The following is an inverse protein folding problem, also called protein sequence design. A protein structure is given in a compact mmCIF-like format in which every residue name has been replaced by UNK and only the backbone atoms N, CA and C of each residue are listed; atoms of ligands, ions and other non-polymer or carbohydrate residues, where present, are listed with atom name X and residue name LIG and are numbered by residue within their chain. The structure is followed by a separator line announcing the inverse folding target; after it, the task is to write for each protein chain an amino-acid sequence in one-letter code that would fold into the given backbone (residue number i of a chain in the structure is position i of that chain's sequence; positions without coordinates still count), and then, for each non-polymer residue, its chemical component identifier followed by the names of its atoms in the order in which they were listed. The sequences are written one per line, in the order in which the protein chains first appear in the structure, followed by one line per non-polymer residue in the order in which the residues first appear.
data_IF_477510639172
#
_entry.id   IF_477510639172
#
_cell.length_a   1.000
_cell.length_b   1.000
_cell.length_c   1.000
_cell.angle_alpha   90.00
_cell.angle_beta   90.00
_cell.angle_gamma   90.00
#
_symmetry.space_group_name_H-M   'P 1'
#
loop_
_entity.id
_entity.type
_entity.pdbx_description
1 polymer ?
#
# COMPACT_ATOMS: atom_id res chain seq x y z
N UNK A 1 -4.77 39.82 5.15
CA UNK A 1 -4.68 39.00 3.74
C UNK A 1 -5.10 38.25 4.49
N UNK A 2 -6.09 37.25 4.18
CA UNK A 2 -6.50 35.95 4.62
C UNK A 2 -5.54 34.73 3.92
N UNK A 3 -4.56 34.23 4.87
CA UNK A 3 -3.87 32.80 4.49
C UNK A 3 -5.07 31.77 3.94
N UNK A 4 -4.77 31.05 2.30
CA UNK A 4 -5.38 30.47 1.83
C UNK A 4 -5.54 28.91 2.48
N UNK A 5 -6.69 28.33 2.68
CA UNK A 5 -6.99 27.26 3.48
C UNK A 5 -6.18 26.33 2.70
N UNK A 6 -5.38 25.78 3.47
CA UNK A 6 -4.76 24.31 3.53
C UNK A 6 -5.95 23.38 4.10
N UNK A 7 -6.56 22.69 2.71
CA UNK A 7 -7.14 21.46 2.98
C UNK A 7 -6.91 20.18 3.21
N UNK A 8 -6.68 20.28 4.61
CA UNK A 8 -6.43 18.64 4.84
C UNK A 8 -7.45 17.67 5.10
N UNK A 9 -7.06 16.85 4.18
CA UNK A 9 -8.10 15.76 3.90
C UNK A 9 -7.59 14.45 4.48
N UNK A 10 -8.08 14.00 5.53
CA UNK A 10 -7.86 12.76 6.86
C UNK A 10 -8.51 12.05 5.31
N UNK A 11 -7.96 11.32 4.64
CA UNK A 11 -8.74 9.77 4.04
C UNK A 11 -8.32 9.02 5.12
N UNK A 12 -9.92 8.93 5.58
CA UNK A 12 -10.18 7.50 6.57
C UNK A 12 -9.85 5.77 6.47
N UNK A 13 -9.17 5.41 6.81
CA UNK A 13 -9.26 3.98 6.58
C UNK A 13 -9.90 3.45 5.99
N UNK A 14 -10.76 3.30 4.64
CA UNK A 14 -11.95 3.07 4.38
C UNK A 14 -12.53 1.41 4.83
N UNK A 15 -13.44 1.33 5.38
CA UNK A 15 -13.77 -0.22 6.01
C UNK A 15 -14.42 -0.90 4.94
N UNK A 16 -14.64 -0.23 3.20
CA UNK A 16 -14.71 -1.02 2.48
C UNK A 16 -13.33 -1.18 1.77
N UNK A 17 -12.99 -2.52 2.11
CA UNK A 17 -11.86 -3.25 1.07
C UNK A 17 -11.85 -3.31 -0.15
N UNK A 18 -10.88 -2.62 -0.04
CA UNK A 18 -10.21 -2.48 -2.03
C UNK A 18 -10.22 -3.93 -2.44
N UNK A 19 -10.81 -4.20 -3.54
CA UNK A 19 -10.94 -5.18 -4.29
C UNK A 19 -9.34 -5.13 -5.04
N UNK A 20 -9.00 -6.73 -5.37
CA UNK A 20 -7.39 -6.81 -5.91
C UNK A 20 -7.57 -6.13 -7.33
N UNK A 21 -6.53 -5.36 -8.39
CA UNK A 21 -6.80 -5.35 -8.99
C UNK A 21 -6.97 -6.50 -10.44
N UNK A 22 -8.01 -6.25 -11.31
CA UNK A 22 -8.46 -7.59 -12.14
C UNK A 22 -7.03 -7.79 -12.80
N UNK A 23 -6.18 -9.00 -13.40
CA UNK A 23 -5.19 -9.38 -14.19
C UNK A 23 -5.69 -10.29 -15.21
N UNK A 24 -5.79 -9.60 -16.53
CA UNK A 24 -6.04 -10.60 -17.67
C UNK A 24 -4.79 -11.03 -18.21
N UNK A 25 -4.55 -12.26 -18.32
CA UNK A 25 -3.44 -13.16 -19.44
C UNK A 25 -2.42 -13.86 -18.98
N UNK A 26 -1.66 -14.70 -19.38
CA UNK A 26 -0.59 -15.65 -18.47
C UNK A 26 -0.21 -15.44 -17.24
N UNK A 27 -0.42 -14.33 -16.74
CA UNK A 27 -0.51 -14.12 -15.06
C UNK A 27 -1.25 -14.81 -14.68
N UNK A 28 -2.32 -15.28 -14.56
CA UNK A 28 -3.56 -15.80 -14.25
C UNK A 28 -3.50 -16.69 -12.90
N UNK A 29 -2.25 -17.41 -12.88
CA UNK A 29 -2.09 -18.31 -12.12
C UNK A 29 -0.90 -18.12 -11.26
N UNK A 30 -0.55 -17.13 -10.58
CA UNK A 30 0.43 -17.20 -9.22
C UNK A 30 -0.08 -17.76 -8.31
N UNK A 31 -1.28 -17.68 -7.79
CA UNK A 31 -1.58 -18.65 -6.77
C UNK A 31 -2.29 -20.09 -6.90
N UNK A 32 -1.44 -21.27 -6.96
CA UNK A 32 -1.71 -22.61 -7.99
C UNK A 32 -2.39 -22.98 -6.29
N UNK A 33 -2.82 -22.54 -5.37
CA UNK A 33 -3.78 -23.21 -3.98
C UNK A 33 -3.19 -22.04 -2.84
N UNK A 34 -4.69 -22.03 -2.33
CA UNK A 34 -4.90 -20.62 -0.88
C UNK A 34 -4.01 -20.36 -0.60
N UNK A 35 -3.43 -19.54 0.34
CA UNK A 35 -2.31 -19.17 1.11
C UNK A 35 -3.20 -18.25 2.33
N UNK A 36 -2.89 -18.56 3.96
CA UNK A 36 -2.77 -18.28 4.96
C UNK A 36 -1.31 -17.37 5.36
N UNK A 37 -1.29 -16.52 5.86
CA UNK A 37 -0.36 -15.64 6.55
C UNK A 37 -0.63 -15.46 7.44
N UNK A 38 0.24 -15.96 8.65
CA UNK A 38 -0.27 -16.02 9.84
C UNK A 38 0.78 -15.13 10.85
N UNK A 39 0.35 -14.17 11.46
CA UNK A 39 1.17 -12.89 11.71
C UNK A 39 1.94 -13.61 13.33
N UNK A 40 2.95 -13.18 13.95
CA UNK A 40 3.37 -13.78 15.21
C UNK A 40 3.89 -12.98 16.02
N UNK A 41 4.02 -12.71 17.39
CA UNK A 41 4.89 -11.96 18.10
C UNK A 41 4.16 -11.17 19.10
N UNK A 42 4.69 -10.62 19.89
CA UNK A 42 3.43 -10.02 20.69
C UNK A 42 3.40 -8.60 20.80
N UNK A 43 2.32 -8.26 21.62
CA UNK A 43 2.03 -6.58 20.83
C UNK A 43 2.86 -5.44 20.82
N UNK A 44 2.00 -4.55 20.46
CA UNK A 44 2.71 -3.81 19.38
C UNK A 44 4.30 -4.19 19.08
N UNK A 45 4.58 -4.77 17.92
CA UNK A 45 5.84 -5.37 17.32
C UNK A 45 5.07 -4.86 15.93
N UNK A 46 4.32 -3.84 15.55
CA UNK A 46 3.93 -3.57 14.22
C UNK A 46 3.19 -4.89 13.27
N UNK A 47 3.07 -5.41 13.98
CA UNK A 47 1.93 -6.86 12.94
C UNK A 47 1.01 -6.56 12.20
N UNK A 48 0.25 -5.45 13.01
CA UNK A 48 -1.35 -5.04 12.15
C UNK A 48 -0.53 -4.02 11.03
N UNK A 49 0.33 -3.86 11.39
CA UNK A 49 0.86 -2.48 9.89
C UNK A 49 1.41 -3.19 9.00
N UNK A 50 2.46 -4.58 9.17
CA UNK A 50 2.61 -5.37 8.24
C UNK A 50 1.64 -5.93 7.67
N UNK A 51 0.68 -6.52 8.25
CA UNK A 51 -0.39 -6.85 7.94
C UNK A 51 -1.35 -6.65 6.64
N UNK A 52 -1.52 -4.99 7.26
CA UNK A 52 -2.31 -3.76 6.12
C UNK A 52 -1.43 -3.56 4.71
N UNK A 53 0.23 -2.92 5.27
CA UNK A 53 1.11 -2.81 3.83
C UNK A 53 0.96 -4.19 2.97
N UNK A 54 0.97 -5.32 3.66
CA UNK A 54 1.55 -6.59 2.72
C UNK A 54 0.32 -6.46 1.81
N UNK A 55 -1.42 -6.85 2.75
CA UNK A 55 -2.40 -6.88 1.94
C UNK A 55 -2.49 -5.82 1.09
N UNK A 56 -1.90 -4.35 1.22
CA UNK A 56 -2.49 -3.19 0.10
C UNK A 56 -1.24 -4.08 -1.39
N UNK A 57 0.05 -4.19 -0.99
CA UNK A 57 0.67 -4.62 -1.38
C UNK A 57 0.30 -5.73 -2.55
N UNK A 58 0.06 -6.75 -1.93
CA UNK A 58 -0.55 -8.39 -2.81
C UNK A 58 -1.68 -7.97 -3.56
N UNK A 59 -2.74 -7.06 -2.93
CA UNK A 59 -3.76 -6.33 -4.13
C UNK A 59 -3.88 -5.43 -4.98
N UNK A 60 -2.75 -4.83 -4.74
CA UNK A 60 -2.30 -3.62 -6.16
C UNK A 60 -1.86 -4.55 -7.16
N UNK A 61 -0.66 -5.58 -6.91
CA UNK A 61 -0.15 -6.29 -7.94
C UNK A 61 -1.30 -7.35 -7.97
N UNK A 62 -2.66 -7.94 -7.88
CA UNK A 62 -3.22 -8.67 -8.23
C UNK A 62 -3.75 -9.61 -7.69
N UNK A 63 -3.45 -10.02 -7.10
CA UNK A 63 -3.52 -10.90 -6.17
C UNK A 63 -4.30 -10.50 -4.43
N UNK A 64 -6.03 -11.12 -4.49
CA UNK A 64 -6.59 -10.58 -4.09
C UNK A 64 -6.29 -11.29 -2.59
N UNK A 65 -6.38 -10.24 -1.45
CA UNK A 65 -5.76 -10.60 0.01
C UNK A 65 -6.65 -9.85 0.88
N UNK A 66 -7.04 -10.36 1.71
CA UNK A 66 -7.26 -10.08 2.98
C UNK A 66 -6.86 -9.76 4.46
N UNK A 67 -7.01 -9.15 5.13
CA UNK A 67 -6.54 -9.28 6.63
C UNK A 67 -7.89 -9.40 7.49
N UNK A 68 -7.53 -10.95 8.43
CA UNK A 68 -8.45 -10.88 9.72
C UNK A 68 -7.80 -10.91 10.82
N UNK A 69 -8.35 -9.39 11.48
CA UNK A 69 -7.74 -8.61 12.69
C UNK A 69 -8.48 -9.59 13.87
N UNK A 70 -7.80 -10.51 14.84
CA UNK A 70 -8.22 -10.88 15.64
C UNK A 70 -8.77 -10.21 16.93
N UNK A 71 -7.65 -8.75 17.07
CA UNK A 71 -8.71 -7.84 18.28
C UNK A 71 -10.18 -7.05 17.68
N UNK A 72 -10.73 -7.38 16.48
CA UNK A 72 -11.86 -6.82 15.89
C UNK A 72 -12.88 -7.95 16.12
N UNK A 73 -12.44 -9.13 15.90
CA UNK A 73 -13.24 -10.12 16.47
C UNK A 73 -13.72 -10.41 17.88
N UNK A 74 -12.97 -10.09 18.76
CA UNK A 74 -12.46 -10.09 20.09
C UNK A 74 -13.74 -9.04 20.54
N UNK A 75 -13.67 -7.62 20.04
CA UNK A 75 -14.40 -6.38 20.35
C UNK A 75 -15.65 -6.75 19.88
N UNK A 76 -16.33 -7.44 19.14
CA UNK A 76 -17.50 -7.64 18.85
C UNK A 76 -17.93 -8.79 19.68
N UNK A 77 -17.26 -9.69 19.65
CA UNK A 77 -17.39 -11.08 20.75
C UNK A 77 -17.78 -10.43 22.07
N UNK A 78 -17.25 -9.12 22.72
CA UNK A 78 -17.55 -9.08 24.29
C UNK A 78 -17.13 -7.62 24.50
N UNK A 79 -17.98 -7.00 24.90
CA UNK A 79 -17.74 -5.73 25.86
C UNK A 79 -16.71 -5.96 27.31
N UNK A 80 -16.55 -6.81 27.69
CA UNK A 80 -15.97 -7.40 28.81
C UNK A 80 -14.47 -6.63 29.22
N UNK A 81 -13.75 -6.24 28.10
CA UNK A 81 -12.86 -5.57 28.05
C UNK A 81 -12.50 -4.73 28.53
N UNK A 82 -11.78 -4.66 30.15
CA UNK A 82 -11.57 -3.10 30.56
C UNK A 82 -10.19 -2.37 30.78
N UNK A 83 -9.45 -3.64 31.02
CA UNK A 83 -7.78 -3.74 31.16
C UNK A 83 -6.95 -4.75 30.50
N UNK A 84 -5.83 -4.67 30.99
CA UNK A 84 -4.65 -5.53 30.83
C UNK A 84 -5.09 -7.29 31.39
N UNK A 85 -5.98 -7.41 32.83
CA UNK A 85 -6.74 -8.19 33.43
C UNK A 85 -6.82 -9.63 32.46
N UNK A 86 -7.65 -9.09 31.33
CA UNK A 86 -8.32 -9.82 30.44
C UNK A 86 -6.89 -10.94 29.99
N UNK A 87 -5.90 -10.36 29.76
CA UNK A 87 -5.05 -10.80 29.22
C UNK A 87 -4.33 -12.02 29.56
N UNK A 88 -4.49 -11.81 31.25
CA UNK A 88 -3.67 -12.67 31.75
C UNK A 88 -3.97 -14.01 31.50
N UNK A 89 -3.08 -15.12 31.94
CA UNK A 89 -2.71 -16.55 31.52
C UNK A 89 -3.40 -17.39 32.51
N UNK A 90 -3.96 -16.55 33.76
CA UNK A 90 -4.52 -17.63 34.73
C UNK A 90 -6.35 -16.97 34.15
N UNK A 91 -6.59 -16.33 33.93
CA UNK A 91 -8.20 -15.73 33.10
C UNK A 91 -8.74 -16.73 32.90
N UNK A 92 -9.18 -18.13 32.94
CA UNK A 92 -9.74 -18.60 32.49
C UNK A 92 -10.71 -18.52 31.51
N UNK A 93 -11.64 -17.75 31.90
CA UNK A 93 -12.92 -17.44 31.14
C UNK A 93 -12.11 -16.47 29.92
N UNK A 94 -11.57 -15.49 29.85
CA UNK A 94 -10.82 -14.72 28.83
C UNK A 94 -10.22 -15.60 27.91
N UNK A 95 -9.39 -16.71 28.31
CA UNK A 95 -8.40 -17.59 27.57
C UNK A 95 -10.09 -17.97 26.54
N UNK A 96 -10.42 -18.71 27.20
CA UNK A 96 -11.93 -19.25 26.36
C UNK A 96 -12.59 -18.62 25.22
N UNK A 97 -12.90 -17.10 25.81
CA UNK A 97 -13.65 -16.07 25.06
C UNK A 97 -11.78 -16.28 23.57
N UNK A 98 -11.14 -15.49 24.00
CA UNK A 98 -9.81 -15.31 22.88
C UNK A 98 -9.85 -16.45 21.91
N UNK A 99 -9.74 -17.56 22.39
CA UNK A 99 -9.58 -19.04 22.00
C UNK A 99 -10.78 -19.29 21.05
N UNK A 100 -12.07 -18.70 21.44
CA UNK A 100 -13.29 -18.64 20.38
C UNK A 100 -13.30 -17.65 19.47
N UNK A 101 -12.97 -16.70 19.84
CA UNK A 101 -12.56 -15.52 18.59
C UNK A 101 -11.77 -16.29 17.47
N UNK A 102 -10.58 -16.88 17.99
CA UNK A 102 -9.56 -16.90 16.81
C UNK A 102 -10.27 -18.07 16.38
N UNK A 103 -11.11 -19.31 16.80
CA UNK A 103 -11.80 -19.85 15.83
C UNK A 103 -12.73 -19.43 14.75
N UNK A 104 -13.26 -18.42 15.12
CA UNK A 104 -14.19 -18.18 14.56
C UNK A 104 -13.28 -17.54 13.32
N UNK A 105 -12.54 -16.55 13.77
CA UNK A 105 -11.66 -15.51 13.06
C UNK A 105 -10.74 -17.02 11.56
N UNK A 106 -10.42 -17.86 12.00
CA UNK A 106 -10.00 -18.76 11.36
C UNK A 106 -11.36 -19.55 10.16
N UNK A 107 -12.24 -19.99 11.29
CA UNK A 107 -13.28 -20.23 9.95
C UNK A 107 -14.07 -19.31 9.21
N UNK A 108 -13.88 -18.23 9.46
CA UNK A 108 -13.99 -17.05 8.30
C UNK A 108 -12.90 -16.65 7.12
N UNK A 109 -11.45 -17.42 7.43
CA UNK A 109 -10.45 -16.70 6.62
C UNK A 109 -10.77 -18.43 6.07
N UNK A 110 -11.24 -19.53 6.48
CA UNK A 110 -11.21 -20.99 5.28
C UNK A 110 -13.14 -20.79 4.51
N UNK A 111 -13.76 -20.04 4.86
CA UNK A 111 -15.08 -19.72 4.36
C UNK A 111 -15.14 -18.90 2.55
N UNK A 112 -14.06 -17.64 3.15
CA UNK A 112 -13.59 -16.59 2.15
C UNK A 112 -12.16 -17.19 1.32
N UNK A 113 -11.38 -18.28 2.06
CA UNK A 113 -10.78 -18.53 0.22
C UNK A 113 -11.60 -19.44 -0.11
N UNK A 114 -12.17 -20.15 0.52
CA UNK A 114 -13.19 -21.50 -0.20
C UNK A 114 -14.53 -20.73 -0.99
N UNK A 115 -15.08 -19.62 -0.95
CA UNK A 115 -15.72 -19.01 -1.51
C UNK A 115 -14.92 -18.48 -3.86
N UNK A 116 -13.89 -18.96 -3.31
CA UNK A 116 -13.14 -18.21 -4.96
C UNK A 116 -12.86 -16.89 -4.76
N UNK A 117 -13.60 -16.10 -3.86
CA UNK A 117 -13.42 -14.76 -3.64
C UNK A 117 -11.89 -14.58 -3.08
N UNK A 118 -11.29 -15.13 -2.63
CA UNK A 118 -9.90 -14.60 -2.61
C UNK A 118 -8.71 -15.76 -2.25
N UNK A 119 -7.65 -15.18 -2.08
CA UNK A 119 -6.52 -15.92 -2.82
C UNK A 119 -5.57 -15.76 -1.56
N UNK A 120 -5.46 -15.04 -0.90
CA UNK A 120 -4.30 -15.12 0.06
C UNK A 120 -5.05 -14.14 1.29
N UNK A 121 -5.21 -14.88 2.64
CA UNK A 121 -5.97 -14.45 3.81
C UNK A 121 -4.50 -14.22 4.65
N UNK A 122 -4.49 -12.68 6.00
CA UNK A 122 -3.53 -12.68 6.56
C UNK A 122 -4.34 -12.80 7.98
N UNK A 123 -3.92 -13.64 8.94
CA UNK A 123 -4.64 -13.71 10.06
C UNK A 123 -4.10 -12.89 11.04
N UNK A 124 -4.41 -12.06 11.18
CA UNK A 124 -3.37 -11.32 12.03
C UNK A 124 -3.64 -10.79 14.09
N UNK A 125 -2.77 -11.94 14.59
CA UNK A 125 -2.90 -12.06 15.51
C UNK A 125 -1.69 -12.24 16.63
N UNK A 126 -1.71 -12.53 17.83
CA UNK A 126 -0.54 -12.85 18.50
C UNK A 126 0.27 -14.11 18.15
N UNK A 127 -0.48 -14.85 18.17
CA UNK A 127 -0.02 -16.04 17.78
C UNK A 127 1.58 -16.76 18.58
N UNK A 128 1.00 -16.47 19.53
CA UNK A 128 2.38 -16.78 20.57
C UNK A 128 3.09 -17.94 21.13
N UNK A 129 2.18 -18.36 21.40
CA UNK A 129 2.49 -19.77 21.48
C UNK A 129 2.25 -21.13 20.90
N UNK A 130 2.71 -22.46 20.87
CA UNK A 130 3.56 -23.56 20.25
C UNK A 130 2.08 -24.14 19.79
N UNK A 131 1.09 -24.26 20.93
CA UNK A 131 0.08 -24.66 20.87
C UNK A 131 -1.02 -23.70 19.82
N UNK A 132 -0.91 -22.61 19.84
CA UNK A 132 -1.89 -21.87 18.80
C UNK A 132 -1.52 -22.18 17.34
N UNK A 133 -0.18 -21.99 17.27
CA UNK A 133 0.44 -22.27 15.81
C UNK A 133 0.23 -23.69 15.32
N UNK A 134 0.05 -24.69 16.03
CA UNK A 134 0.26 -25.98 15.42
C UNK A 134 -1.42 -26.41 15.56
N UNK A 135 -2.75 -25.47 16.17
CA UNK A 135 -4.31 -25.75 15.66
C UNK A 135 -3.98 -24.74 14.86
N UNK A 136 -3.46 -23.83 14.12
CA UNK A 136 -3.75 -23.18 12.72
C UNK A 136 -3.22 -23.70 11.93
N UNK A 137 -1.85 -24.85 11.78
CA UNK A 137 -1.38 -25.58 10.82
C UNK A 137 -2.33 -26.71 10.80
N UNK A 138 -2.83 -27.59 11.53
CA UNK A 138 -4.03 -28.52 11.59
C UNK A 138 -4.95 -28.45 10.93
N UNK A 139 -5.61 -27.00 11.02
CA UNK A 139 -6.49 -26.68 10.32
C UNK A 139 -6.68 -26.13 8.56
N UNK A 140 -5.64 -25.03 8.83
CA UNK A 140 -5.06 -24.63 7.22
C UNK A 140 -4.36 -25.47 6.79
N UNK A 141 -3.40 -26.21 6.77
CA UNK A 141 -2.44 -27.24 6.17
C UNK A 141 -3.14 -28.67 6.20
N UNK A 142 -3.50 -29.32 7.67
CA UNK A 142 -3.91 -30.28 7.50
C UNK A 142 -5.48 -30.70 7.44
N UNK A 143 -6.35 -29.80 7.30
CA UNK A 143 -8.13 -30.25 7.00
C UNK A 143 -8.42 -29.05 5.83
N UNK A 144 -7.57 -28.20 5.44
CA UNK A 144 -8.25 -27.37 4.45
C UNK A 144 -7.23 -27.70 2.87
N UNK A 145 -5.96 -28.23 3.48
CA UNK A 145 -4.98 -28.14 2.49
C UNK A 145 -4.57 -26.55 1.66
N UNK A 146 -4.46 -26.27 2.79
CA UNK A 146 -3.74 -24.75 2.06
C UNK A 146 -2.50 -24.70 2.83
N UNK A 147 -1.84 -23.61 1.61
CA UNK A 147 -0.57 -22.94 2.15
C UNK A 147 -0.18 -22.46 3.75
N UNK A 148 0.52 -22.33 4.28
CA UNK A 148 0.74 -21.62 5.67
C UNK A 148 2.39 -20.89 5.56
N UNK A 149 1.93 -19.53 5.92
CA UNK A 149 3.12 -19.01 6.04
C UNK A 149 3.33 -18.40 7.26
N UNK A 150 3.80 -18.19 8.39
CA UNK A 150 4.52 -17.23 9.54
C UNK A 150 5.03 -15.97 9.12
N UNK A 151 4.72 -15.27 9.71
CA UNK A 151 5.65 -14.01 9.54
C UNK A 151 5.83 -13.59 11.17
N UNK A 152 6.70 -13.72 11.76
CA UNK A 152 6.86 -13.52 12.93
C UNK A 152 7.70 -12.31 12.73
N UNK A 153 7.25 -11.07 13.81
CA UNK A 153 7.75 -9.50 13.55
C UNK A 153 8.66 -9.48 15.49
N UNK A 154 9.58 -9.55 15.55
CA UNK A 154 10.51 -9.12 16.96
C UNK A 154 11.31 -8.30 16.83
N UNK A 155 10.74 -7.17 17.92
CA UNK A 155 11.10 -5.84 18.67
C UNK A 155 11.65 -6.01 19.94
N UNK A 156 12.81 -5.75 20.25
CA UNK A 156 13.59 -5.55 21.79
C UNK A 156 13.34 -4.70 22.04
N UNK A 157 13.89 -2.98 20.96
CA UNK A 157 13.93 -1.87 21.19
C UNK A 157 12.94 -1.07 21.98
N UNK A 158 13.14 -0.82 23.38
CA UNK A 158 12.28 -0.16 24.11
C UNK A 158 11.54 1.33 23.60
N UNK A 159 12.28 2.28 22.51
CA UNK A 159 12.14 3.60 22.06
C UNK A 159 10.87 2.78 20.63
N UNK A 160 11.01 1.83 20.03
CA UNK A 160 10.15 1.15 19.08
C UNK A 160 8.61 0.84 19.27
N UNK A 161 8.96 0.07 20.44
CA UNK A 161 7.71 -0.48 21.14
C UNK A 161 7.07 0.67 21.73
N UNK A 162 7.46 1.51 21.87
CA UNK A 162 6.69 2.81 22.79
C UNK A 162 5.98 3.78 21.99
N UNK A 163 6.84 4.06 20.63
CA UNK A 163 6.43 4.73 19.55
C UNK A 163 5.04 3.82 18.66
N UNK A 164 5.38 2.93 18.64
CA UNK A 164 4.24 1.96 18.29
C UNK A 164 2.85 1.79 18.96
N UNK A 165 3.14 2.19 20.40
CA UNK A 165 1.96 2.00 21.09
C UNK A 165 1.41 3.50 21.14
N UNK A 166 2.09 4.78 21.30
CA UNK A 166 1.36 5.80 21.06
C UNK A 166 0.79 6.20 19.53
N UNK A 167 1.47 6.00 18.91
CA UNK A 167 0.91 5.91 17.50
C UNK A 167 -0.47 5.12 16.87
N UNK A 168 -0.62 4.06 17.63
CA UNK A 168 -1.71 3.26 17.38
C UNK A 168 -2.43 2.54 18.36
N UNK A 169 -2.34 2.81 19.66
CA UNK A 169 -2.90 2.34 20.54
C UNK A 169 -3.64 2.89 21.53
N UNK A 170 -2.62 3.94 21.32
CA UNK A 170 -3.46 5.70 21.80
C UNK A 170 -5.06 5.63 21.01
N UNK A 171 -5.59 5.57 19.84
CA UNK A 171 -6.72 5.88 19.35
C UNK A 171 -7.83 4.80 18.89
N UNK A 172 -7.16 3.56 19.90
CA UNK A 172 -7.75 2.39 19.70
C UNK A 172 -9.66 2.47 20.14
N UNK A 173 -10.46 2.05 20.15
CA UNK A 173 -11.55 1.80 20.75
C UNK A 173 -11.35 1.23 21.92
N UNK A 174 -10.44 -0.06 22.06
CA UNK A 174 -10.42 -0.56 23.32
C UNK A 174 -9.32 0.67 24.66
N UNK A 175 -9.37 1.57 24.54
CA UNK A 175 -8.62 3.03 25.46
C UNK A 175 -9.31 4.19 25.01
N UNK A 176 -10.41 4.08 24.67
CA UNK A 176 -11.63 5.42 24.37
C UNK A 176 -11.64 5.85 25.67
N UNK A 177 -11.51 5.93 27.13
CA UNK A 177 -11.63 6.82 28.21
C UNK A 177 -10.98 6.61 28.76
N UNK A 178 -9.52 6.51 28.42
CA UNK A 178 -8.67 6.39 29.40
C UNK A 178 -7.36 7.76 28.54
N UNK A 179 -6.82 8.22 29.69
CA UNK A 179 -5.71 9.15 28.94
C UNK A 179 -4.35 8.40 28.55
N UNK A 180 -3.42 9.71 27.73
CA UNK A 180 -2.08 8.62 27.52
C UNK A 180 -1.39 7.85 28.17
N UNK A 181 -1.09 7.92 29.34
CA UNK A 181 -0.55 7.84 30.36
C UNK A 181 -0.58 6.54 30.58
N UNK A 182 -2.11 6.36 31.47
CA UNK A 182 -2.63 5.09 31.41
C UNK A 182 -2.93 4.15 30.28
N UNK A 183 -3.31 4.83 28.88
CA UNK A 183 -2.87 3.54 28.20
C UNK A 183 -1.63 2.82 27.90
N UNK A 184 -0.43 3.44 28.09
CA UNK A 184 0.96 3.15 27.98
C UNK A 184 1.10 2.06 28.93
N UNK A 185 0.57 2.58 29.92
CA UNK A 185 0.81 1.59 31.46
C UNK A 185 0.36 0.44 31.35
N UNK A 186 -1.20 0.49 31.05
CA UNK A 186 -2.18 -0.81 30.61
C UNK A 186 -1.71 -1.70 29.75
N UNK A 187 -0.70 -0.87 28.52
CA UNK A 187 -0.51 -1.84 27.13
C UNK A 187 0.84 -2.54 27.49
N UNK A 188 1.58 -1.87 28.45
CA UNK A 188 3.06 -2.63 28.84
C UNK A 188 2.72 -3.81 29.85
N UNK A 189 1.77 -3.65 30.52
CA UNK A 189 0.90 -4.83 31.94
C UNK A 189 0.78 -5.96 30.84
N UNK A 190 -0.71 -5.41 29.62
CA UNK A 190 -0.65 -6.28 28.36
C UNK A 190 0.47 -7.40 27.71
N UNK A 191 1.32 -6.61 28.00
CA UNK A 191 2.91 -7.09 26.92
C UNK A 191 3.13 -7.97 27.56
N UNK A 192 3.87 -7.93 28.97
CA UNK A 192 4.15 -8.58 29.83
C UNK A 192 2.91 -10.26 29.97
N UNK A 193 2.03 -9.49 30.23
CA UNK A 193 0.95 -11.06 30.54
C UNK A 193 1.25 -12.05 29.13
N UNK A 194 1.47 -11.40 27.86
CA UNK A 194 2.13 -12.77 26.54
C UNK A 194 3.39 -12.61 26.65
N UNK A 195 4.36 -12.41 27.47
CA UNK A 195 5.67 -12.23 27.35
C UNK A 195 6.28 -13.68 28.34
N UNK A 196 5.36 -14.11 29.28
CA UNK A 196 5.10 -14.66 30.43
C UNK A 196 5.02 -16.32 29.38
N UNK A 197 4.55 -16.10 28.09
CA UNK A 197 4.50 -17.59 27.72
C UNK A 197 4.40 -17.92 25.66
N UNK A 198 5.22 -16.18 26.02
CA UNK A 198 6.19 -16.04 24.57
C UNK A 198 6.84 -17.53 24.17
N UNK A 199 6.50 -18.50 23.30
CA UNK A 199 7.32 -18.89 22.32
C UNK A 199 7.59 -18.78 20.90
N UNK A 200 8.88 -18.19 20.71
CA UNK A 200 9.58 -17.83 19.50
C UNK A 200 8.90 -18.72 18.45
N UNK A 201 8.94 -18.22 17.04
CA UNK A 201 9.59 -19.94 15.86
C UNK A 201 10.43 -20.20 15.95
N UNK A 202 11.12 -21.47 15.76
CA UNK A 202 12.41 -21.70 15.82
C UNK A 202 12.50 -23.29 14.98
N UNK A 203 13.37 -22.34 14.32
CA UNK A 203 13.87 -23.81 12.87
C UNK A 203 13.88 -25.17 13.26
N UNK A 204 14.41 -25.84 14.90
CA UNK A 204 14.78 -26.52 15.40
C UNK A 204 13.90 -27.80 15.75
N UNK A 205 13.01 -26.79 16.65
CA UNK A 205 11.71 -27.01 16.91
C UNK A 205 10.36 -27.46 16.63
N UNK A 206 10.38 -26.41 15.15
CA UNK A 206 9.18 -26.26 14.30
C UNK A 206 9.60 -26.30 12.84
N UNK A 207 10.27 -27.46 12.85
CA UNK A 207 11.06 -27.53 11.63
C UNK A 207 10.29 -27.99 10.27
N UNK A 208 8.82 -28.46 10.60
CA UNK A 208 7.54 -28.91 9.54
C UNK A 208 6.99 -27.10 9.11
N UNK A 209 7.33 -26.01 9.83
CA UNK A 209 6.93 -24.92 9.24
C UNK A 209 7.69 -23.96 8.41
N UNK A 210 6.28 -23.68 7.23
CA UNK A 210 7.40 -22.03 6.57
C UNK A 210 7.42 -21.19 7.47
N UNK A 211 8.35 -20.17 7.51
CA UNK A 211 8.35 -19.07 8.42
C UNK A 211 9.35 -17.83 7.41
N UNK A 212 9.02 -16.83 8.26
CA UNK A 212 10.26 -15.56 7.90
C UNK A 212 10.15 -14.88 9.77
N UNK A 213 10.73 -14.34 10.25
CA UNK A 213 11.29 -13.47 12.01
C UNK A 213 12.34 -12.72 10.94
N UNK A 214 11.44 -11.56 10.91
CA UNK A 214 11.52 -9.69 11.59
C UNK A 214 12.35 -9.25 12.63
N UNK A 215 13.69 -9.33 12.18
CA UNK A 215 13.93 -8.61 13.50
C UNK A 215 14.52 -6.91 13.75
N UNK A 216 13.59 -6.32 15.06
CA UNK A 216 13.61 -4.69 14.81
C UNK A 216 13.68 -3.98 13.79
N UNK A 217 12.77 -4.33 12.97
CA UNK A 217 11.98 -3.48 11.95
C UNK A 217 13.06 -4.02 10.67
N UNK A 218 13.72 -5.27 10.33
CA UNK A 218 14.48 -5.67 8.94
C UNK A 218 16.03 -5.29 9.28
N UNK A 219 16.51 -5.04 10.10
CA UNK A 219 18.12 -5.36 11.18
C UNK A 219 18.31 -6.73 11.05
N UNK A 220 17.57 -7.90 10.78
CA UNK A 220 17.68 -9.12 10.57
C UNK A 220 16.74 -9.74 10.07
N UNK A 221 16.81 -10.47 9.20
CA UNK A 221 15.71 -11.48 8.73
C UNK A 221 16.21 -13.25 8.49
N UNK A 222 15.42 -13.91 9.52
CA UNK A 222 15.40 -15.71 8.88
C UNK A 222 14.39 -16.00 7.76
N UNK A 223 14.41 -16.97 6.95
CA UNK A 223 13.56 -17.22 6.37
C UNK A 223 14.05 -18.59 6.38
N UNK A 224 12.79 -19.83 6.52
CA UNK A 224 13.04 -20.76 6.85
C UNK A 224 11.46 -21.43 5.70
N UNK A 225 11.91 -22.25 5.19
CA UNK A 225 11.17 -22.94 4.48
C UNK A 225 9.88 -22.40 3.45
N UNK A 226 10.78 -21.20 2.81
CA UNK A 226 9.39 -20.57 2.14
C UNK A 226 8.89 -21.36 0.85
N UNK A 227 8.16 -21.45 0.52
CA UNK A 227 7.51 -22.34 -0.59
C UNK A 227 6.87 -21.59 -2.05
N UNK A 228 7.24 -21.72 -3.30
CA UNK A 228 6.33 -21.28 -4.22
C UNK A 228 6.60 -19.35 -4.48
N UNK A 229 6.01 -18.95 -5.56
CA UNK A 229 6.32 -17.37 -5.76
C UNK A 229 5.78 -16.94 -4.77
N UNK A 230 4.74 -16.76 -4.37
CA UNK A 230 3.66 -16.16 -3.35
C UNK A 230 4.41 -16.00 -2.00
N UNK A 231 5.32 -17.17 -1.60
CA UNK A 231 5.91 -16.40 -0.22
C UNK A 231 7.56 -15.84 -0.55
N UNK A 232 7.76 -16.37 -1.98
CA UNK A 232 9.23 -15.70 -2.07
C UNK A 232 8.36 -14.30 -2.52
N UNK A 233 7.69 -13.57 -2.77
CA UNK A 233 7.19 -12.62 -2.84
C UNK A 233 7.12 -11.46 -1.61
N UNK A 234 6.29 -12.07 -0.70
CA UNK A 234 6.22 -11.97 0.39
C UNK A 234 7.56 -11.48 1.45
N UNK A 235 8.75 -12.70 1.05
CA UNK A 235 9.85 -12.41 1.80
C UNK A 235 10.71 -11.21 1.37
N UNK A 236 10.41 -11.10 -0.48
CA UNK A 236 10.93 -9.98 -0.56
C UNK A 236 10.67 -9.13 -0.48
N UNK A 237 9.08 -8.74 -0.51
CA UNK A 237 8.63 -7.51 0.09
C UNK A 237 8.99 -6.70 1.62
N UNK A 238 8.72 -7.62 2.03
CA UNK A 238 8.91 -7.37 3.57
C UNK A 238 10.48 -7.47 3.41
N UNK A 239 11.45 -7.85 3.34
CA UNK A 239 12.81 -7.52 3.30
C UNK A 239 13.17 -5.82 3.04
N UNK A 240 12.64 -5.33 2.35
CA UNK A 240 12.10 -3.64 1.76
C UNK A 240 10.96 -2.64 2.90
N UNK A 241 10.45 -2.79 3.88
CA UNK A 241 10.08 -2.06 4.11
C UNK A 241 10.83 -1.80 5.29
N UNK A 242 10.51 -0.54 6.16
CA UNK A 242 10.58 0.06 7.40
C UNK A 242 9.49 0.75 7.85
N UNK A 243 9.96 1.51 8.66
CA UNK A 243 8.74 1.88 9.91
C UNK A 243 9.21 3.47 10.23
N UNK A 244 10.61 3.49 9.66
CA UNK A 244 11.05 5.17 9.69
C UNK A 244 10.27 6.24 8.85
N UNK A 245 10.00 7.29 9.85
CA UNK A 245 9.73 8.08 9.45
C UNK A 245 9.94 8.87 8.09
N UNK A 246 9.12 9.06 6.92
CA UNK A 246 9.46 9.79 5.49
C UNK A 246 8.61 10.10 4.92
N UNK A 247 8.84 11.00 4.14
CA UNK A 247 8.06 11.85 2.95
C UNK A 247 8.22 11.15 1.64
N UNK A 248 7.07 11.14 1.23
CA UNK A 248 7.52 11.14 -0.81
C UNK A 248 6.65 12.47 -0.99
N UNK A 249 7.46 12.78 -2.25
CA UNK A 249 6.50 13.95 -2.93
C UNK A 249 6.51 13.36 -4.25
N UNK A 250 5.09 13.38 -4.90
CA UNK A 250 4.99 13.40 -5.89
C UNK A 250 4.37 14.28 -6.54
N UNK A 251 5.39 14.66 -7.80
CA UNK A 251 4.99 15.44 -9.00
C UNK A 251 4.94 15.35 -10.61
N UNK A 252 3.91 15.63 -11.17
CA UNK A 252 4.42 16.05 -12.62
C UNK A 252 5.34 16.85 -13.00
N UNK A 253 5.89 16.28 -14.20
CA UNK A 253 6.86 17.40 -14.87
C UNK A 253 6.21 18.47 -15.06
N UNK A 254 6.10 20.05 -15.53
CA UNK A 254 5.62 20.94 -15.39
C UNK A 254 5.37 21.03 -16.61
N UNK A 255 4.23 22.18 -16.81
CA UNK A 255 3.59 22.56 -18.54
C UNK A 255 4.60 21.94 -19.54
N UNK A 256 4.04 20.84 -20.59
CA UNK A 256 4.77 20.85 -22.13
C UNK A 256 4.13 21.32 -23.30
N UNK A 257 4.74 21.62 -24.75
CA UNK A 257 4.70 22.17 -25.36
C UNK A 257 3.44 20.88 -25.77
N UNK A 258 3.75 19.54 -25.56
CA UNK A 258 2.26 19.11 -25.80
C UNK A 258 1.23 18.88 -25.13
N UNK A 259 0.71 19.28 -24.07
CA UNK A 259 0.09 19.70 -22.91
C UNK A 259 -0.66 20.47 -23.37
N UNK A 260 0.34 21.89 -23.95
CA UNK A 260 -1.03 23.05 -24.23
C UNK A 260 -1.62 22.90 -25.91
N UNK A 261 -0.91 21.97 -26.62
CA UNK A 261 -1.71 21.40 -28.09
C UNK A 261 -2.67 20.48 -27.70
N UNK A 262 -2.66 19.91 -26.09
CA UNK A 262 -3.15 18.61 -25.80
C UNK A 262 -3.49 17.40 -26.31
N UNK A 263 -1.89 17.13 -26.80
CA UNK A 263 -1.73 16.08 -27.75
C UNK A 263 -1.18 14.76 -26.28
N UNK A 264 -1.20 13.78 -26.65
CA UNK A 264 -0.97 12.64 -25.05
C UNK A 264 0.42 12.27 -26.26
N UNK A 265 1.44 11.17 -24.92
CA UNK A 265 2.24 10.82 -25.53
C UNK A 265 3.36 11.57 -25.44
N UNK A 266 4.46 11.14 -26.60
CA UNK A 266 5.84 11.52 -27.26
C UNK A 266 6.88 12.30 -26.05
N UNK A 267 7.76 13.26 -26.77
CA UNK A 267 8.90 13.74 -25.61
C UNK A 267 9.64 15.01 -25.85
N UNK A 268 8.03 16.33 -25.94
CA UNK A 268 8.33 17.41 -26.02
C UNK A 268 9.05 18.35 -25.05
N UNK A 269 9.98 19.34 -25.37
CA UNK A 269 10.61 20.10 -23.86
C UNK A 269 9.39 20.76 -23.39
N UNK A 270 9.62 21.35 -22.32
CA UNK A 270 8.44 22.46 -21.22
C UNK A 270 7.94 23.52 -21.73
N UNK A 271 6.96 23.84 -21.38
CA UNK A 271 6.49 25.07 -21.73
C UNK A 271 7.00 26.27 -21.04
N UNK A 272 7.06 27.75 -21.86
CA UNK A 272 7.36 28.82 -20.62
C UNK A 272 6.82 29.00 -19.25
N UNK A 273 5.45 28.17 -18.90
CA UNK A 273 4.94 28.39 -17.54
C UNK A 273 5.69 26.51 -17.12
N UNK A 274 5.95 25.75 -17.89
CA UNK A 274 6.42 24.62 -17.23
C UNK A 274 7.68 24.89 -16.60
N UNK A 275 8.67 26.02 -17.50
CA UNK A 275 9.73 26.10 -17.33
C UNK A 275 9.82 27.28 -15.57
N UNK A 276 8.79 28.28 -15.77
CA UNK A 276 8.55 28.58 -14.40
C UNK A 276 8.34 27.82 -12.98
N UNK A 277 7.56 26.90 -13.60
CA UNK A 277 7.37 25.78 -12.39
C UNK A 277 8.47 24.89 -11.88
N UNK A 278 9.28 24.55 -12.98
CA UNK A 278 10.81 23.68 -12.42
C UNK A 278 11.57 24.63 -11.50
N UNK A 279 11.57 26.02 -11.71
CA UNK A 279 12.44 26.88 -10.95
C UNK A 279 11.47 27.03 -9.79
N UNK A 280 10.01 27.28 -9.89
CA UNK A 280 9.24 27.26 -8.48
C UNK A 280 9.57 25.61 -7.31
N UNK A 281 9.68 24.80 -8.07
CA UNK A 281 9.82 23.21 -7.65
C UNK A 281 10.78 23.13 -6.86
N UNK A 282 12.15 23.57 -7.83
CA UNK A 282 13.34 24.07 -7.00
C UNK A 282 13.38 24.28 -5.93
N UNK A 283 12.86 26.21 -5.72
CA UNK A 283 13.00 26.85 -4.93
C UNK A 283 12.06 26.19 -4.06
N UNK A 284 10.79 25.74 -3.74
CA UNK A 284 9.77 24.85 -2.83
C UNK A 284 10.75 24.07 -2.34
N UNK A 285 11.09 22.55 -2.81
CA UNK A 285 11.85 21.67 -2.31
C UNK A 285 13.23 22.00 -1.28
N UNK A 286 14.08 22.93 -2.06
CA UNK A 286 15.16 23.74 -1.34
C UNK A 286 14.65 24.63 0.77
N UNK A 287 13.55 24.86 -0.12
CA UNK A 287 13.14 25.73 1.59
C UNK A 287 12.68 24.55 3.12
N UNK A 288 11.87 23.13 2.16
CA UNK A 288 11.31 22.26 3.03
C UNK A 288 12.91 21.90 3.78
N UNK A 289 14.49 21.89 3.48
CA UNK A 289 15.67 21.26 4.17
C UNK A 289 15.35 19.96 4.49
N UNK A 290 15.04 19.33 3.40
CA UNK A 290 14.57 17.77 3.46
C UNK A 290 16.04 17.04 3.36
N UNK A 291 16.37 15.93 4.66
CA UNK A 291 17.67 15.61 4.34
C UNK A 291 17.87 14.20 4.01
N UNK A 292 18.39 13.94 3.05
CA UNK A 292 18.72 12.96 2.44
C UNK A 292 18.17 12.66 1.39
N UNK A 293 17.58 13.81 1.01
CA UNK A 293 16.34 13.45 -0.47
C UNK A 293 17.26 12.74 -1.68
N UNK A 294 16.74 12.15 -1.97
CA UNK A 294 16.35 11.27 -3.52
C UNK A 294 15.88 12.01 -4.74
N UNK A 295 16.00 12.01 -5.71
CA UNK A 295 15.08 12.85 -6.83
C UNK A 295 14.98 11.68 -8.10
N UNK A 296 13.78 11.68 -8.68
CA UNK A 296 13.67 10.70 -9.59
C UNK A 296 13.02 10.69 -10.54
N UNK A 297 13.49 10.85 -12.09
CA UNK A 297 12.54 10.89 -13.07
C UNK A 297 12.54 10.34 -14.05
N UNK A 298 11.48 10.29 -15.13
CA UNK A 298 11.60 9.39 -16.21
C UNK A 298 12.76 9.42 -17.08
N UNK A 299 12.32 8.64 -18.21
CA UNK A 299 14.04 9.36 -19.60
C UNK A 299 13.25 10.35 -20.17
N UNK A 300 12.27 10.95 -20.31
CA UNK A 300 11.53 12.02 -20.39
C UNK A 300 11.97 13.42 -20.42
N UNK A 301 12.20 14.64 -21.55
CA UNK A 301 12.71 15.21 -21.32
C UNK A 301 12.55 15.87 -20.71
N UNK A 302 11.13 16.46 -20.54
CA UNK A 302 9.97 17.06 -19.71
C UNK A 302 9.98 16.85 -18.36
N UNK A 303 10.31 16.03 -17.83
CA UNK A 303 10.80 15.53 -16.09
C UNK A 303 12.09 15.63 -16.04
N UNK A 304 13.53 15.49 -16.83
CA UNK A 304 14.53 16.23 -16.65
C UNK A 304 14.48 17.17 -16.69
N UNK A 305 14.00 18.15 -17.40
CA UNK A 305 14.09 19.77 -17.09
C UNK A 305 13.70 20.20 -15.85
N UNK A 306 12.16 19.07 -15.64
CA UNK A 306 11.50 19.54 -14.25
C UNK A 306 12.30 19.51 -13.27
N UNK A 307 13.01 18.81 -12.97
CA UNK A 307 14.31 18.19 -11.89
C UNK A 307 15.23 19.31 -12.09
N UNK A 308 15.92 19.71 -13.27
CA UNK A 308 17.27 20.37 -13.43
C UNK A 308 17.81 20.94 -12.22
N UNK A 309 16.50 21.90 -11.61
CA UNK A 309 17.87 22.71 -10.79
C UNK A 309 17.11 22.18 -8.95
N UNK A 310 17.03 21.13 -9.21
CA UNK A 310 16.54 20.48 -7.90
C UNK A 310 18.10 20.56 -7.26
N UNK A 311 18.40 20.73 -6.42
CA UNK A 311 20.02 19.88 -6.03
C UNK A 311 19.42 18.83 -4.85
N UNK A 312 19.87 17.64 -5.46
CA UNK A 312 19.96 16.16 -4.63
C UNK A 312 20.39 15.51 -6.00
N UNK A 313 20.91 14.03 -5.46
CA UNK A 313 21.04 13.22 -5.89
C UNK A 313 19.74 12.85 -6.93
N UNK A 314 19.91 12.61 -8.25
CA UNK A 314 19.03 12.33 -9.13
C UNK A 314 19.35 10.95 -9.85
N UNK A 315 18.02 10.09 -10.15
CA UNK A 315 18.24 8.94 -10.54
C UNK A 315 17.22 8.95 -12.00
N UNK A 316 17.21 8.36 -13.14
CA UNK A 316 16.60 8.18 -14.02
C UNK A 316 15.90 6.66 -14.46
N UNK A 317 14.65 6.61 -14.17
CA UNK A 317 14.03 5.08 -14.20
C UNK A 317 13.31 4.91 -15.60
N UNK A 318 13.15 4.31 -16.34
CA UNK A 318 12.77 4.19 -17.59
C UNK A 318 11.40 3.60 -17.14
N UNK A 319 11.31 2.84 -16.34
CA UNK A 319 10.09 2.46 -15.64
C UNK A 319 8.90 3.58 -15.50
N UNK A 320 9.62 4.83 -14.67
CA UNK A 320 8.54 5.88 -14.48
C UNK A 320 8.18 6.93 -16.14
N UNK A 321 8.58 6.04 -17.19
CA UNK A 321 7.93 7.10 -18.48
C UNK A 321 6.61 6.92 -18.27
N UNK A 322 5.71 7.69 -19.17
CA UNK A 322 4.68 7.82 -19.51
C UNK A 322 4.03 6.33 -19.66
N UNK A 323 2.88 6.49 -20.00
CA UNK A 323 1.96 5.40 -20.33
C UNK A 323 1.86 5.31 -22.20
N UNK A 324 2.70 3.89 -22.66
CA UNK A 324 3.04 4.54 -24.07
C UNK A 324 1.63 4.16 -24.87
N UNK A 325 1.11 5.21 -25.34
CA UNK A 325 0.15 5.13 -26.01
C UNK A 325 -0.17 4.53 -27.34
N UNK A 326 0.72 3.83 -27.89
CA UNK A 326 1.31 3.19 -29.32
C UNK A 326 0.59 3.90 -30.07
N UNK A 327 -0.35 3.15 -31.20
CA UNK A 327 -0.63 3.75 -31.99
C UNK A 327 -0.92 5.57 -32.33
N UNK A 328 -1.64 5.86 -30.83
CA UNK A 328 -2.51 7.13 -30.81
C UNK A 328 -1.50 7.90 -29.98
N UNK A 329 -0.42 7.76 -30.00
CA UNK A 329 1.18 8.84 -29.31
C UNK A 329 1.24 9.82 -30.21
N UNK A 330 0.67 11.14 -29.93
CA UNK A 330 1.13 12.52 -30.54
C UNK A 330 -0.06 12.74 -30.77
N UNK A 331 -1.50 12.55 -30.75
CA UNK A 331 -2.50 12.42 -31.18
C UNK A 331 -2.93 13.20 -29.92
N UNK A 332 -4.33 13.92 -30.51
CA UNK A 332 -5.18 14.48 -29.16
C UNK A 332 -6.28 13.63 -29.28
N UNK A 333 -7.17 13.44 -28.05
CA UNK A 333 -8.48 12.70 -27.88
C UNK A 333 -9.25 12.92 -28.98
N UNK A 334 -9.67 14.31 -29.76
CA UNK A 334 -10.60 14.83 -30.80
C UNK A 334 -10.09 14.20 -31.93
N UNK A 335 -8.62 13.61 -32.47
CA UNK A 335 -8.14 12.65 -33.49
C UNK A 335 -8.09 11.51 -33.32
N UNK A 336 -8.09 11.14 -31.44
CA UNK A 336 -8.56 9.76 -31.43
C UNK A 336 -9.60 9.12 -31.70
N UNK A 337 -10.68 10.38 -31.53
CA UNK A 337 -11.97 9.72 -31.56
C UNK A 337 -12.44 9.59 -33.11
N UNK A 338 -11.90 10.53 -33.66
CA UNK A 338 -12.31 10.34 -35.24
C UNK A 338 -11.48 9.27 -35.79
N UNK A 339 -10.09 8.91 -35.42
CA UNK A 339 -9.42 7.87 -36.12
C UNK A 339 -9.31 6.90 -35.79
N UNK A 340 -9.78 6.38 -34.46
CA UNK A 340 -9.83 5.27 -33.48
C UNK A 340 -11.71 5.14 -32.51
N UNK A 341 -12.64 5.30 -33.45
CA UNK A 341 -13.84 5.51 -32.85
C UNK A 341 -14.33 4.36 -31.70
N UNK A 342 -13.86 3.04 -31.96
CA UNK A 342 -14.03 2.38 -31.41
C UNK A 342 -13.13 1.76 -30.04
N UNK A 343 -11.69 2.11 -30.48
CA UNK A 343 -10.89 1.97 -29.33
C UNK A 343 -10.85 3.43 -28.05
N UNK A 344 -11.46 4.72 -28.85
CA UNK A 344 -11.92 5.80 -27.97
C UNK A 344 -12.83 4.98 -27.05
N UNK A 345 -14.21 4.37 -27.31
CA UNK A 345 -15.18 3.79 -26.51
C UNK A 345 -14.89 2.72 -26.09
N UNK A 346 -13.78 2.17 -26.41
CA UNK A 346 -13.36 0.56 -25.33
C UNK A 346 -12.81 1.60 -23.98
N UNK A 347 -11.98 2.51 -24.44
CA UNK A 347 -11.53 2.96 -23.39
C UNK A 347 -11.91 3.69 -22.46
N UNK A 348 -13.34 4.24 -22.64
CA UNK A 348 -14.09 4.73 -21.92
C UNK A 348 -14.83 3.56 -21.19
N UNK A 349 -15.15 2.17 -21.97
CA UNK A 349 -15.90 1.60 -20.99
C UNK A 349 -14.80 1.09 -19.98
N UNK A 350 -13.73 0.86 -20.35
CA UNK A 350 -13.16 0.09 -19.48
C UNK A 350 -11.53 0.21 -19.08
N UNK A 351 -11.45 1.67 -18.89
CA UNK A 351 -10.14 2.52 -19.21
C UNK A 351 -8.67 1.42 -17.66
N UNK A 352 -9.05 0.64 -16.94
CA UNK A 352 -7.78 0.32 -16.72
C UNK A 352 -7.48 -1.24 -17.08
N UNK A 353 -7.95 -2.04 -17.71
CA UNK A 353 -7.56 -2.96 -18.54
C UNK A 353 -7.49 -2.54 -20.15
N UNK A 354 -7.56 -1.44 -20.53
CA UNK A 354 -8.13 -1.10 -21.89
C UNK A 354 -6.42 -1.04 -22.35
N UNK A 355 -5.83 -1.97 -23.28
CA UNK A 355 -4.67 -1.50 -23.91
C UNK A 355 -4.77 -1.01 -25.23
N UNK A 356 -3.94 0.19 -25.46
CA UNK A 356 -3.50 0.48 -26.44
C UNK A 356 -3.38 -0.27 -27.60
N UNK A 357 -3.87 -0.02 -28.86
CA UNK A 357 -3.01 -0.68 -29.88
C UNK A 357 -1.42 -0.62 -30.14
N UNK A 358 -0.65 -1.43 -29.53
CA UNK A 358 0.78 -1.41 -29.72
C UNK A 358 1.53 -0.88 -28.95
N UNK A 359 0.41 -0.07 -27.53
CA UNK A 359 1.12 0.23 -25.98
C UNK A 359 0.73 -0.27 -25.23
N UNK A 360 0.64 0.53 -24.01
CA UNK A 360 0.49 -0.14 -22.83
C UNK A 360 -1.10 0.19 -22.64
N UNK A 361 -1.55 -0.80 -21.18
CA UNK A 361 -2.86 -0.66 -20.03
C UNK A 361 -2.28 0.04 -18.79
N UNK A 362 -3.51 0.73 -18.22
CA UNK A 362 -2.96 0.51 -16.27
C UNK A 362 -2.43 -0.41 -16.32
N UNK A 363 -2.52 -1.73 -16.30
CA UNK A 363 -2.77 -3.21 -15.43
C UNK A 363 -1.11 -3.11 -16.01
N UNK A 364 -0.46 -3.19 -17.38
CA UNK A 364 0.61 -3.13 -17.75
C UNK A 364 1.61 -2.28 -17.32
N UNK A 365 1.31 -0.75 -17.02
CA UNK A 365 1.72 0.12 -16.17
C UNK A 365 1.98 -0.13 -14.48
N UNK A 366 0.97 -0.97 -13.69
CA UNK A 366 1.17 -1.19 -12.36
C UNK A 366 2.28 -2.09 -12.50
N UNK A 367 2.42 -3.27 -13.46
CA UNK A 367 3.04 -4.48 -13.73
C UNK A 367 4.69 -3.73 -13.79
N UNK A 368 4.61 -2.70 -14.41
CA UNK A 368 6.11 -2.24 -14.94
C UNK A 368 6.55 -1.43 -13.91
N UNK A 369 5.64 -0.62 -12.99
CA UNK A 369 5.71 0.40 -11.61
C UNK A 369 6.33 -0.39 -10.49
N UNK A 370 5.82 -1.69 -10.55
CA UNK A 370 6.27 -2.86 -9.06
C UNK A 370 7.73 -2.26 -8.55
N UNK A 371 9.19 -2.76 -9.39
CA UNK A 371 10.34 -2.23 -9.10
C UNK A 371 10.15 -0.71 -8.13
N UNK A 372 9.47 0.18 -8.88
CA UNK A 372 9.53 1.34 -8.53
C UNK A 372 8.90 1.86 -6.72
N UNK A 373 7.75 0.97 -6.70
CA UNK A 373 7.35 0.88 -5.60
C UNK A 373 7.65 0.43 -4.32
N UNK A 374 8.37 -1.28 -4.76
CA UNK A 374 9.86 -1.68 -3.73
C UNK A 374 11.08 -1.05 -3.11
N UNK A 375 11.11 0.15 -4.41
CA UNK A 375 12.29 0.96 -4.10
C UNK A 375 11.60 2.01 -3.08
N UNK A 376 10.53 2.70 -3.52
CA UNK A 376 9.93 3.50 -2.59
C UNK A 376 9.33 3.13 -0.77
N UNK A 377 9.23 1.95 -1.03
CA UNK A 377 9.12 1.05 0.71
C UNK A 377 10.45 1.04 1.11
N UNK A 378 11.63 1.17 0.17
CA UNK A 378 12.98 1.05 1.21
C UNK A 378 13.71 2.14 1.38
N UNK A 379 13.51 3.09 0.57
CA UNK A 379 14.00 4.57 0.61
C UNK A 379 13.24 5.51 1.95
N UNK A 380 14.24 6.81 1.76
CA UNK A 380 13.90 7.05 3.14
C UNK A 380 12.87 8.67 2.26
N UNK A 381 13.26 9.61 2.49
CA UNK A 381 12.96 11.01 1.69
C UNK A 381 12.96 10.83 -0.39
N UNK A 382 12.12 11.12 -0.80
CA UNK A 382 12.00 10.91 -2.50
C UNK A 382 11.12 12.02 -2.94
N UNK A 383 11.18 12.63 -4.03
CA UNK A 383 11.10 13.35 -5.02
C UNK A 383 11.00 12.61 -6.35
N UNK A 384 9.68 12.13 -6.79
CA UNK A 384 9.14 11.70 -8.27
C UNK A 384 9.05 12.61 -8.82
N UNK A 385 9.45 13.06 -9.84
CA UNK A 385 9.11 13.72 -11.21
C UNK A 385 8.83 12.87 -12.41
N UNK A 386 7.19 13.04 -12.55
CA UNK A 386 6.99 11.70 -13.51
C UNK A 386 6.08 12.44 -14.06
N UNK A 387 4.51 11.29 -14.52
CA UNK A 387 4.03 11.88 -15.85
C UNK A 387 2.28 11.87 -15.00
N UNK A 388 1.05 11.71 -15.37
CA UNK A 388 -0.06 11.55 -15.19
C UNK A 388 -0.78 10.15 -15.10
N UNK A 389 -0.69 9.37 -15.75
CA UNK A 389 -0.75 7.84 -15.59
C UNK A 389 0.09 7.26 -14.64
N UNK A 390 1.35 7.06 -14.73
CA UNK A 390 1.98 6.97 -13.93
C UNK A 390 1.97 7.50 -12.30
N UNK A 391 1.49 8.55 -12.13
CA UNK A 391 1.59 9.08 -10.45
C UNK A 391 0.14 9.02 -9.90
N UNK A 392 -0.82 8.43 -10.84
CA UNK A 392 -2.10 7.60 -10.64
C UNK A 392 -2.27 6.59 -9.97
N UNK A 393 -0.93 5.68 -11.00
CA UNK A 393 -0.72 4.32 -9.97
C UNK A 393 0.03 4.45 -8.94
N UNK A 394 1.03 4.99 -8.51
CA UNK A 394 2.04 5.29 -7.37
C UNK A 394 1.31 6.03 -6.06
N UNK A 395 -0.20 7.05 -6.49
CA UNK A 395 -1.18 7.05 -5.58
C UNK A 395 -2.06 6.09 -5.39
N UNK A 396 -2.04 4.87 -6.22
CA UNK A 396 -3.08 3.78 -5.82
C UNK A 396 -2.23 2.49 -5.24
N UNK A 397 -0.93 3.02 -5.25
CA UNK A 397 -0.56 1.67 -3.80
C UNK A 397 -0.40 2.56 -2.47
N UNK A 398 -0.53 3.73 -2.30
CA UNK A 398 -0.09 4.05 -1.34
C UNK A 398 -1.62 4.69 -0.77
N UNK A 399 -2.36 5.16 -1.21
CA UNK A 399 -3.57 5.67 -0.85
C UNK A 399 -4.86 4.43 -1.17
N UNK A 400 -4.52 2.73 -1.11
CA UNK A 400 -5.28 1.96 -1.24
C UNK A 400 -6.73 2.24 -2.28
N UNK A 401 -6.62 2.80 -3.47
CA UNK A 401 -7.42 2.51 -4.68
C UNK A 401 -7.36 1.94 -5.40
N UNK A 402 -9.21 1.44 -5.98
CA UNK A 402 -9.33 0.15 -6.62
C UNK A 402 -8.95 -0.05 -7.90
N UNK A 403 -8.57 -0.70 -8.75
CA UNK A 403 -8.07 -0.16 -10.23
C UNK A 403 -9.96 0.00 -11.37
N UNK A 404 -10.97 0.69 -10.49
CA UNK A 404 -11.51 1.46 -11.09
C UNK A 404 -11.18 2.66 -10.51
N UNK A 405 -10.95 3.06 -9.76
CA UNK A 405 -10.90 4.69 -9.24
C UNK A 405 -9.04 4.98 -10.18
N UNK A 406 -8.39 3.81 -9.91
CA UNK A 406 -6.96 4.43 -10.24
C UNK A 406 -7.03 5.24 -11.67
N UNK A 407 -7.72 5.14 -12.86
CA UNK A 407 -7.28 5.65 -14.17
C UNK A 407 -7.70 7.16 -13.72
N UNK A 408 -8.72 7.56 -12.59
CA UNK A 408 -9.72 8.59 -12.23
C UNK A 408 -8.96 9.27 -11.51
N UNK A 409 -7.74 8.98 -10.99
CA UNK A 409 -7.11 9.96 -10.02
C UNK A 409 -7.14 11.33 -10.12
N UNK A 410 -7.17 12.29 -9.37
CA UNK A 410 -6.80 13.42 -9.65
C UNK A 410 -5.08 14.01 -9.55
N UNK A 411 -4.38 14.21 -10.63
CA UNK A 411 -3.05 14.78 -10.41
C UNK A 411 -2.88 15.70 -11.53
N UNK A 412 -3.49 16.86 -11.04
CA UNK A 412 -3.21 18.14 -11.84
C UNK A 412 -1.75 18.58 -11.73
N UNK A 413 -1.28 19.35 -13.26
CA UNK A 413 -0.15 20.01 -13.46
C UNK A 413 0.16 21.24 -12.29
N UNK A 414 1.80 21.20 -11.90
CA UNK A 414 1.85 22.68 -10.96
C UNK A 414 1.66 22.22 -9.92
N UNK A 415 0.97 20.62 -9.43
CA UNK A 415 1.24 21.03 -7.99
C UNK A 415 2.00 19.34 -6.87
N UNK A 416 2.54 19.41 -6.43
CA UNK A 416 3.10 18.95 -5.58
C UNK A 416 2.04 18.14 -5.02
N UNK A 417 2.49 16.72 -4.75
CA UNK A 417 1.38 15.66 -3.75
C UNK A 417 2.54 15.34 -2.80
N UNK A 418 2.12 15.20 -1.44
CA UNK A 418 3.53 15.29 -0.06
C UNK A 418 2.75 14.22 0.31
N UNK A 419 3.27 13.17 0.75
CA UNK A 419 2.39 11.59 1.22
C UNK A 419 3.54 11.70 2.56
N UNK A 420 2.79 11.05 3.61
CA UNK A 420 3.26 10.85 4.80
C UNK A 420 3.00 9.48 5.16
N UNK A 421 3.14 8.44 5.26
CA UNK A 421 2.82 7.41 5.49
C UNK A 421 2.84 7.57 6.92
N UNK A 422 1.83 6.63 7.80
CA UNK A 422 1.20 6.03 8.65
C UNK A 422 0.98 5.04 9.10
N UNK A 423 1.04 4.48 10.42
CA UNK A 423 0.41 3.27 10.48
C UNK A 423 -0.74 2.62 9.91
N UNK A 424 -1.52 3.13 9.56
CA UNK A 424 -2.87 2.31 8.86
C UNK A 424 -3.32 2.98 7.63
N UNK A 425 -2.11 3.56 6.79
CA UNK A 425 -2.59 4.76 5.50
C UNK A 425 -1.23 5.75 5.36
N UNK A 426 -1.73 6.66 4.77
CA UNK A 426 -0.93 7.65 3.73
C UNK A 426 -1.29 8.91 4.30
N UNK A 427 -1.11 10.21 5.25
CA UNK A 427 -1.55 11.34 4.67
C UNK A 427 -1.27 12.14 3.56
N UNK A 428 -2.20 12.78 3.21
CA UNK A 428 -1.81 13.71 1.65
C UNK A 428 -2.02 15.21 1.73
N UNK A 429 -1.24 15.82 1.15
CA UNK A 429 -0.92 16.74 1.24
C UNK A 429 -1.17 17.72 -0.26
N UNK A 430 -1.88 18.32 -0.76
CA UNK A 430 -2.11 18.95 -2.36
C UNK A 430 -1.38 20.36 -1.86
N UNK A 431 -0.03 20.69 -2.97
CA UNK A 431 0.55 22.24 -2.48
C UNK A 431 0.85 22.82 -4.44
N UNK A 432 -0.65 23.17 -4.60
CA UNK A 432 -0.51 23.94 -5.56
C UNK A 432 0.48 25.06 -5.78
N UNK A 433 1.30 24.99 -6.36
CA UNK A 433 2.18 26.12 -7.09
C UNK A 433 1.56 27.10 -7.59
N UNK A 434 1.99 28.69 -7.52
CA UNK A 434 1.03 29.89 -8.04
C UNK A 434 1.38 29.94 -9.35
N UNK A 435 1.62 28.91 -10.41
CA UNK A 435 1.77 28.95 -11.77
C UNK A 435 0.58 28.07 -12.39
N UNK A 436 -0.16 28.88 -13.56
CA UNK A 436 -1.42 28.19 -14.28
C UNK A 436 -0.63 27.17 -15.22
N UNK A 437 -1.67 26.62 -15.00
CA UNK A 437 -1.27 25.34 -16.62
C UNK A 437 -2.79 24.22 -17.06
N UNK A 438 -2.59 24.33 -18.23
CA UNK A 438 -3.91 23.71 -18.47
C UNK A 438 -4.48 22.24 -18.00
N UNK A 439 -5.64 21.98 -18.17
CA UNK A 439 -6.28 20.65 -17.20
C UNK A 439 -6.29 19.56 -18.53
N UNK A 440 -5.54 18.49 -17.98
CA UNK A 440 -5.50 17.74 -18.59
C UNK A 440 -6.43 16.46 -18.03
N UNK A 441 -7.06 16.55 -16.97
CA UNK A 441 -8.03 15.63 -16.52
C UNK A 441 -9.13 15.37 -17.35
N UNK A 442 -9.45 14.29 -18.04
CA UNK A 442 -10.93 13.72 -18.20
C UNK A 442 -11.41 13.02 -17.37
N UNK A 443 -12.85 13.61 -17.14
CA UNK A 443 -13.62 12.32 -16.49
C UNK A 443 -13.88 11.25 -16.76
N UNK A 444 -14.16 10.30 -15.87
CA UNK A 444 -15.20 9.32 -16.56
C UNK A 444 -16.64 9.48 -17.15
N UNK A 445 -16.51 8.95 -18.58
CA UNK A 445 -18.13 9.40 -19.05
C UNK A 445 -19.15 9.00 -18.19
N UNK A 446 -20.13 9.88 -18.19
CA UNK A 446 -21.41 9.64 -17.09
C UNK A 446 -22.09 8.05 -18.35
N UNK A 447 -22.49 7.14 -18.40
CA UNK A 447 -23.12 6.21 -19.09
C UNK A 447 -23.96 6.33 -19.81
N UNK A 448 -23.74 6.50 -20.74
CA UNK A 448 -25.15 7.09 -21.55
C UNK A 448 -25.81 5.49 -21.81
N UNK A 449 -27.04 6.22 -21.17
CA UNK A 449 -28.03 4.68 -21.93
C UNK A 449 -27.82 4.69 -23.26
N UNK A 450 -27.21 3.52 -23.16
CA UNK A 450 -28.08 2.92 -24.48
C UNK A 450 -29.25 2.70 -24.81
N UNK A 451 -29.64 3.66 -25.11
CA UNK A 451 -31.00 3.19 -25.84
C UNK A 451 -30.73 2.45 -27.18
N UNK A 452 -30.79 1.33 -27.04
CA UNK A 452 -31.22 0.48 -28.16
C UNK A 452 -32.57 0.84 -28.82
N UNK A 453 -32.13 1.62 -30.25
CA UNK A 453 -33.53 1.76 -31.12
C UNK A 453 -33.51 0.54 -32.12
#
# INVERSE_FOLDING_TARGET
MTDPKNEMHYTPPTSKQTKPFPIRGERANFVNKPHVIAMVGLPARGKTYISKKLCRYLNWIGINTKVFNLGEYRRHATTAYQCHEFFRADNIKAMAIRTQCAMDALNDVCRWLESGDGEVAVFDATNSTVDRRRMIRDIVVGKMDYKLFFVESVCNDPEIVEQNIMEVKVSSPDYANMNKEEVLADFMLRIEHYRERYEPLDEDYETDLSFMKIYNTGEKVIVHKHEGHIQSRIVYYLMNIHIVPRTIYLTRHGESMMNLEGRIGGDSDLSERGWEYARALATFITSQDIQGLRVWTSWLKRTIQTAGDVEAPQERWKALNEIDAGICEEMTYAEIAEKYPTDFAARDQNKFPYRYPRGESYEDLVARLEPVIMELERQGNVLVVSHQAVIRCLLAYFLDKTSEELPYLQVPLHTIIKLTPVAYGCKVEHIRLPIDAVDTHRPKPKSACLTVV
#
